data_IF_422117685368
#
_entry.id   IF_422117685368
#
_cell.length_a   1.000
_cell.length_b   1.000
_cell.length_c   1.000
_cell.angle_alpha   90.00
_cell.angle_beta   90.00
_cell.angle_gamma   90.00
#
_symmetry.space_group_name_H-M   'P 1'
#
loop_
_entity.id
_entity.type
_entity.pdbx_description
1 polymer ?
#
# COMPACT_ATOMS: atom_id res chain seq x y z
N UNK A 1 -2.44 7.76 4.18
CA UNK A 1 -3.62 7.14 3.11
C UNK A 1 -2.25 6.07 2.78
N UNK A 2 -2.47 4.95 2.51
CA UNK A 2 -1.52 3.98 1.97
C UNK A 2 -2.25 3.50 0.77
N UNK A 3 -1.73 3.91 -0.46
CA UNK A 3 -2.78 3.16 -1.44
C UNK A 3 -1.60 2.48 -2.58
N UNK A 4 -2.14 0.73 -2.01
CA UNK A 4 -1.71 -0.14 -3.05
C UNK A 4 -2.24 -0.43 -4.65
N UNK A 5 -1.33 0.50 -5.22
CA UNK A 5 -1.76 0.55 -6.64
C UNK A 5 -0.85 0.02 -7.61
N UNK A 6 -0.51 0.47 -8.70
CA UNK A 6 0.98 0.19 -9.89
C UNK A 6 1.68 0.61 -9.09
N UNK A 7 1.77 2.03 -8.31
CA UNK A 7 3.12 2.52 -7.37
C UNK A 7 2.25 2.11 -5.96
N UNK A 8 3.04 2.15 -4.88
CA UNK A 8 2.71 1.81 -3.17
C UNK A 8 2.46 3.67 -2.97
N UNK A 9 1.69 4.30 -2.73
CA UNK A 9 1.82 5.69 -2.43
C UNK A 9 1.62 5.70 -0.53
N UNK A 10 2.18 6.48 -0.30
CA UNK A 10 1.41 7.21 1.44
C UNK A 10 1.55 8.55 1.05
N UNK A 11 0.74 9.17 1.66
CA UNK A 11 -0.21 10.38 1.72
C UNK A 11 -0.45 10.56 3.18
N UNK A 12 -0.04 11.78 3.69
CA UNK A 12 -0.19 12.15 5.07
C UNK A 12 -0.76 13.59 4.92
N UNK A 13 -1.47 13.50 5.93
CA UNK A 13 -3.15 14.48 6.00
C UNK A 13 -3.05 15.25 7.45
N UNK A 14 -2.71 15.94 7.47
CA UNK A 14 -2.48 16.78 9.03
C UNK A 14 -3.85 16.84 9.52
N UNK A 15 -3.69 16.76 10.97
CA UNK A 15 -5.06 17.23 11.57
C UNK A 15 -6.10 18.66 11.42
N UNK A 16 -5.47 19.33 10.42
CA UNK A 16 -6.29 20.29 9.91
C UNK A 16 -7.24 20.31 8.46
N UNK A 17 -6.92 18.88 7.83
CA UNK A 17 -7.23 18.38 6.74
C UNK A 17 -6.43 18.51 5.73
N UNK A 18 -4.79 19.12 5.87
CA UNK A 18 -4.20 19.71 4.75
C UNK A 18 -3.35 18.87 4.31
N UNK A 19 -3.39 18.39 3.04
CA UNK A 19 -2.05 17.74 2.28
C UNK A 19 -0.89 18.31 2.58
N UNK A 20 -0.37 16.85 3.49
CA UNK A 20 1.04 17.62 3.72
C UNK A 20 2.29 16.97 2.77
N UNK A 21 1.71 15.90 1.72
CA UNK A 21 2.90 15.36 1.07
C UNK A 21 2.94 13.92 0.87
N UNK A 22 3.80 13.31 0.42
CA UNK A 22 3.64 12.02 -0.01
C UNK A 22 5.20 10.94 0.21
N UNK A 23 5.54 9.64 0.18
CA UNK A 23 6.35 9.51 -0.29
C UNK A 23 5.90 8.38 -1.71
N UNK A 24 6.57 7.68 -2.36
CA UNK A 24 5.89 6.70 -3.66
C UNK A 24 7.25 5.96 -3.80
N UNK A 25 6.60 4.27 -3.37
CA UNK A 25 7.72 3.57 -3.86
C UNK A 25 7.06 2.71 -4.75
N UNK A 26 7.56 1.36 -5.64
CA UNK A 26 7.38 0.48 -6.30
C UNK A 26 5.82 0.39 -6.21
N UNK A 27 5.34 -0.15 -6.72
CA UNK A 27 3.78 -1.43 -6.45
C UNK A 27 4.24 -2.78 -6.29
N UNK A 28 3.42 -3.53 -5.52
CA UNK A 28 4.20 -5.23 -5.39
C UNK A 28 3.73 -5.97 -6.66
N UNK A 29 2.99 -5.86 -7.67
CA UNK A 29 2.66 -5.77 -8.82
C UNK A 29 4.19 -5.69 -9.84
N UNK A 30 4.39 -4.62 -9.37
CA UNK A 30 5.47 -3.89 -11.00
C UNK A 30 6.97 -4.53 -10.03
N UNK A 31 7.28 -4.54 -9.26
CA UNK A 31 8.14 -5.59 -8.51
C UNK A 31 8.49 -6.87 -8.46
N UNK A 32 7.36 -7.64 -8.64
CA UNK A 32 7.29 -9.20 -8.93
C UNK A 32 7.64 -9.17 -11.02
N UNK A 33 7.06 -8.19 -11.19
CA UNK A 33 7.08 -8.50 -13.08
C UNK A 33 8.19 -8.19 -13.16
N UNK A 34 9.01 -6.97 -12.54
CA UNK A 34 10.34 -6.93 -12.56
C UNK A 34 11.46 -8.18 -12.42
N UNK A 35 11.45 -8.58 -11.06
CA UNK A 35 12.03 -9.87 -11.41
C UNK A 35 11.79 -10.47 -12.58
N UNK A 36 10.49 -11.33 -12.68
CA UNK A 36 10.25 -11.84 -14.21
C UNK A 36 10.84 -11.72 -15.44
N UNK A 37 10.78 -9.94 -15.73
CA UNK A 37 11.34 -9.68 -16.87
C UNK A 37 12.86 -9.66 -16.59
N UNK A 38 13.33 -9.79 -16.04
CA UNK A 38 14.75 -9.15 -15.81
C UNK A 38 15.94 -10.26 -15.43
N UNK A 39 15.21 -11.35 -14.72
CA UNK A 39 15.99 -12.44 -14.32
C UNK A 39 15.45 -13.54 -14.89
N UNK A 40 16.15 -14.71 -15.71
CA UNK A 40 16.62 -15.58 -16.54
C UNK A 40 15.65 -16.38 -16.11
N UNK A 41 15.69 -17.06 -15.18
CA UNK A 41 15.17 -18.44 -14.49
C UNK A 41 13.92 -18.20 -13.22
N UNK A 42 13.80 -16.56 -13.12
CA UNK A 42 12.39 -16.26 -12.29
C UNK A 42 10.92 -16.38 -13.00
N UNK A 43 10.10 -17.46 -12.10
CA UNK A 43 8.85 -17.31 -12.66
C UNK A 43 7.89 -16.28 -12.36
N UNK A 44 6.65 -16.14 -13.45
CA UNK A 44 5.89 -15.11 -12.97
C UNK A 44 5.22 -15.86 -11.47
N UNK A 45 4.99 -15.04 -10.39
CA UNK A 45 4.05 -15.12 -9.06
C UNK A 45 3.24 -14.47 -8.68
N UNK A 46 2.28 -14.74 -7.97
CA UNK A 46 0.80 -14.16 -7.70
C UNK A 46 1.32 -14.22 -6.41
N UNK A 47 1.08 -12.81 -5.33
CA UNK A 47 1.29 -11.79 -4.36
C UNK A 47 -0.15 -13.00 -3.33
N UNK A 48 0.80 -13.48 -2.80
CA UNK A 48 -0.09 -14.15 -1.88
C UNK A 48 0.82 -14.42 -0.24
N UNK A 49 0.36 -14.88 0.69
CA UNK A 49 1.05 -15.06 1.74
C UNK A 49 1.39 -16.16 2.61
N UNK A 50 2.52 -16.51 1.77
CA UNK A 50 3.67 -17.65 1.66
C UNK A 50 3.42 -18.64 3.55
N UNK A 51 2.83 -19.78 3.59
CA UNK A 51 2.62 -20.22 4.55
C UNK A 51 4.36 -20.51 5.60
N UNK A 52 5.52 -20.12 4.91
CA UNK A 52 6.31 -19.90 6.04
C UNK A 52 7.80 -18.64 4.81
N UNK A 53 8.75 -18.05 5.68
CA UNK A 53 9.23 -17.23 5.63
C UNK A 53 10.23 -17.41 4.59
N UNK A 54 10.88 -18.21 5.08
CA UNK A 54 12.08 -19.10 4.02
C UNK A 54 11.43 -20.27 3.53
N UNK A 55 11.10 -19.48 2.15
CA UNK A 55 11.33 -20.37 0.93
C UNK A 55 12.27 -21.69 0.38
N UNK A 56 11.40 -22.86 0.33
CA UNK A 56 12.21 -24.05 -0.15
C UNK A 56 12.30 -24.39 -1.72
N UNK A 57 11.46 -23.48 -2.24
CA UNK A 57 11.90 -23.39 -3.83
C UNK A 57 11.61 -21.88 -4.00
N UNK A 58 12.28 -21.87 -5.38
CA UNK A 58 12.21 -20.38 -6.48
C UNK A 58 10.79 -19.94 -5.95
N UNK A 59 9.92 -20.22 -6.59
CA UNK A 59 8.32 -19.78 -6.24
C UNK A 59 8.03 -19.08 -4.65
N UNK A 60 8.09 -20.24 -3.94
CA UNK A 60 7.90 -19.82 -2.50
C UNK A 60 9.00 -18.73 -2.30
N UNK A 61 9.94 -18.45 -2.27
CA UNK A 61 10.92 -17.77 -2.15
C UNK A 61 11.12 -16.18 -2.69
N UNK A 62 10.59 -15.62 -3.51
CA UNK A 62 10.00 -14.64 -4.59
C UNK A 62 8.51 -14.13 -3.49
N UNK A 63 7.85 -15.27 -3.09
CA UNK A 63 6.53 -14.80 -2.88
C UNK A 63 6.84 -14.55 -1.19
N UNK A 64 7.53 -14.99 -0.52
CA UNK A 64 7.80 -14.41 0.32
C UNK A 64 9.19 -13.14 0.43
N UNK A 65 9.88 -13.07 -0.08
CA UNK A 65 10.61 -12.19 -0.15
C UNK A 65 9.14 -10.59 -0.87
N UNK A 66 8.37 -10.49 -1.64
CA UNK A 66 7.84 -9.25 -1.91
C UNK A 66 6.63 -9.34 -1.14
N UNK A 67 6.05 -10.60 -0.47
CA UNK A 67 5.06 -10.26 0.67
C UNK A 67 5.09 -10.01 1.82
N UNK A 68 6.47 -10.41 2.24
CA UNK A 68 7.36 -9.90 3.94
C UNK A 68 8.19 -8.70 3.40
N UNK A 69 8.53 -8.08 2.30
CA UNK A 69 9.19 -7.29 1.79
C UNK A 69 8.53 -6.13 1.75
N UNK A 70 7.40 -5.77 1.33
CA UNK A 70 6.56 -5.33 1.09
C UNK A 70 5.19 -4.58 2.51
N UNK A 71 5.44 -5.77 3.19
CA UNK A 71 4.72 -5.90 4.56
C UNK A 71 5.83 -4.56 5.47
N UNK A 72 7.26 -4.91 5.60
CA UNK A 72 7.92 -4.37 6.44
C UNK A 72 8.46 -2.81 5.33
N UNK A 73 8.35 -2.78 4.16
CA UNK A 73 8.41 -1.46 3.49
C UNK A 73 7.30 -0.72 4.34
N UNK A 74 5.63 -1.43 4.16
CA UNK A 74 4.73 0.18 4.78
C UNK A 74 5.01 0.39 5.90
N UNK A 75 5.28 -0.67 6.71
CA UNK A 75 5.29 -0.97 7.96
C UNK A 75 6.82 0.63 8.88
N UNK A 76 7.85 0.37 7.83
CA UNK A 76 8.88 1.04 7.84
C UNK A 76 8.82 2.34 7.63
N UNK A 77 7.53 2.70 6.74
CA UNK A 77 7.48 4.02 5.92
C UNK A 77 5.99 4.58 7.30
N UNK A 78 5.57 3.78 7.71
CA UNK A 78 4.81 4.45 8.88
C UNK A 78 5.50 5.03 10.03
N UNK A 79 6.52 4.19 9.98
CA UNK A 79 6.98 4.30 11.38
C UNK A 79 7.96 5.32 11.35
N UNK A 80 8.51 5.18 10.04
CA UNK A 80 9.43 7.14 9.51
C UNK A 80 8.36 8.59 9.66
N UNK A 81 7.50 8.26 8.91
CA UNK A 81 6.15 9.45 9.14
C UNK A 81 5.88 9.88 10.41
N UNK A 82 5.42 8.59 10.90
CA UNK A 82 4.94 9.03 12.69
C UNK A 82 6.41 9.50 13.24
N UNK A 83 7.52 9.27 13.36
CA UNK A 83 8.80 10.16 14.02
C UNK A 83 8.92 11.56 13.39
N UNK A 84 8.40 11.63 11.88
CA UNK A 84 8.74 12.82 11.47
C UNK A 84 7.36 13.76 12.14
N UNK A 85 6.55 13.46 11.96
CA UNK A 85 5.06 14.52 12.50
C UNK A 85 5.19 14.47 13.79
N UNK A 86 5.57 13.96 14.67
CA UNK A 86 5.57 13.40 16.27
C UNK A 86 4.05 13.60 16.67
N UNK A 87 3.07 13.02 15.34
CA UNK A 87 1.91 12.59 16.44
C UNK A 87 1.72 10.91 15.42
N UNK A 88 0.28 10.54 16.04
CA UNK A 88 -0.33 9.52 15.53
C UNK A 88 -1.34 8.64 14.61
N UNK A 89 -0.83 9.47 13.56
CA UNK A 89 -2.23 9.51 12.12
C UNK A 89 -2.21 7.91 12.47
N UNK A 90 -3.96 8.12 12.41
CA UNK A 90 -4.83 6.75 11.92
C UNK A 90 -4.06 6.47 10.20
N UNK A 91 -3.68 5.05 9.96
CA UNK A 91 -3.49 4.53 8.62
C UNK A 91 -4.40 4.11 8.30
N UNK A 92 -5.06 4.19 7.01
CA UNK A 92 -6.03 3.39 6.23
C UNK A 92 -5.07 2.82 4.88
N UNK A 93 -5.73 1.94 4.27
CA UNK A 93 -5.00 1.46 3.66
C UNK A 93 -6.15 1.12 2.37
N UNK A 94 -5.91 1.64 0.90
CA UNK A 94 -6.24 1.00 0.04
C UNK A 94 -5.96 0.80 -0.87
N UNK A 95 -6.63 0.81 -2.56
CA UNK A 95 -5.90 -0.30 -3.50
C UNK A 95 -6.05 -1.48 -3.83
N UNK A 96 -5.83 -2.42 -4.98
CA UNK A 96 -6.11 -3.83 -4.91
C UNK A 96 -5.30 -4.73 -4.34
N UNK A 97 -4.36 -4.49 -3.68
CA UNK A 97 -3.16 -5.39 -2.84
C UNK A 97 -3.76 -4.86 -1.31
N UNK A 98 -3.91 -4.09 -0.97
CA UNK A 98 -4.17 -3.66 0.60
C UNK A 98 -4.83 -4.83 1.07
N UNK A 99 -5.91 -6.23 0.65
CA UNK A 99 -6.81 -6.93 1.39
C UNK A 99 -5.44 -7.48 1.95
N UNK A 100 -4.59 -8.09 0.73
CA UNK A 100 -3.43 -9.24 0.98
C UNK A 100 -2.42 -9.00 1.78
N UNK A 101 -2.06 -7.78 1.71
CA UNK A 101 -0.60 -7.13 2.50
C UNK A 101 -1.16 -6.32 3.81
N UNK A 102 -2.33 -5.66 3.33
CA UNK A 102 -2.57 -4.57 4.84
C UNK A 102 -3.05 -5.19 5.62
N UNK A 103 -4.16 -6.50 5.47
CA UNK A 103 -4.83 -7.03 6.75
C UNK A 103 -3.52 -7.70 7.36
N UNK A 104 -2.76 -8.21 7.43
CA UNK A 104 -1.09 -8.78 7.62
C UNK A 104 -0.42 -7.80 8.96
N UNK A 105 -0.93 -6.14 8.61
CA UNK A 105 -0.22 -5.29 9.36
C UNK A 105 -1.17 -4.86 11.13
N UNK A 106 -0.22 -4.91 12.09
CA UNK A 106 -0.68 -4.18 12.75
C UNK A 106 -0.75 -2.89 12.67
N UNK A 107 -0.36 -1.89 11.77
CA UNK A 107 0.14 -0.90 11.79
C UNK A 107 -0.94 -0.08 10.97
N UNK A 108 -2.13 -0.78 10.85
CA UNK A 108 -2.76 -0.34 9.68
C UNK A 108 -4.41 -0.36 10.41
N UNK A 109 -5.03 0.39 10.52
CA UNK A 109 -6.75 0.60 11.60
C UNK A 109 -7.44 0.29 10.40
N UNK A 110 -7.63 0.91 9.14
CA UNK A 110 -8.94 0.66 8.15
C UNK A 110 -8.39 0.12 6.78
N UNK A 111 -9.41 -0.63 6.25
CA UNK A 111 -8.74 -0.82 4.91
C UNK A 111 -10.24 -0.53 4.36
N UNK A 112 -10.30 0.18 3.26
CA UNK A 112 -11.07 0.75 2.46
C UNK A 112 -11.04 1.06 1.12
N UNK A 113 -11.42 -0.32 0.30
CA UNK A 113 -11.48 -0.23 -1.57
C UNK A 113 -12.11 0.93 -2.00
N UNK A 114 -13.24 1.80 -1.42
CA UNK A 114 -13.60 2.23 -2.13
C UNK A 114 -13.16 3.97 -2.12
N UNK A 115 -11.95 4.05 -1.03
CA UNK A 115 -11.70 5.59 -0.67
C UNK A 115 -11.76 6.54 -1.44
N UNK A 116 -10.91 6.29 -2.73
CA UNK A 116 -11.47 7.07 -4.21
C UNK A 116 -12.59 7.58 -4.64
N UNK A 117 -13.27 6.20 -4.98
CA UNK A 117 -14.29 6.17 -5.51
C UNK A 117 -15.61 7.34 -4.37
N UNK A 118 -15.38 6.84 -3.01
CA UNK A 118 -15.87 8.28 -1.82
C UNK A 118 -15.21 9.55 -2.11
N UNK A 119 -14.06 9.56 -2.03
CA UNK A 119 -13.70 11.04 -2.72
C UNK A 119 -14.63 11.59 -3.64
N UNK A 120 -14.46 11.05 -4.79
CA UNK A 120 -14.91 11.36 -6.13
C UNK A 120 -16.46 11.87 -5.81
N UNK A 121 -17.60 11.27 -5.05
CA UNK A 121 -18.41 11.55 -4.69
C UNK A 121 -18.67 12.18 -3.85
N UNK A 122 -18.11 12.71 -2.79
CA UNK A 122 -18.01 13.97 -1.44
C UNK A 122 -17.43 14.98 -3.06
N UNK A 123 -16.85 15.31 -3.59
CA UNK A 123 -16.60 16.02 -4.66
C UNK A 123 -17.47 16.74 -6.08
N UNK A 124 -18.27 15.73 -5.89
CA UNK A 124 -19.51 15.79 -7.19
C UNK A 124 -20.24 16.81 -6.14
N UNK A 125 -20.85 15.93 -4.82
CA UNK A 125 -21.95 16.70 -4.20
C UNK A 125 -21.90 17.88 -3.98
N UNK A 126 -20.48 18.68 -3.59
CA UNK A 126 -20.33 19.58 -3.29
C UNK A 126 -20.33 20.72 -4.57
N UNK A 127 -19.38 20.19 -5.70
CA UNK A 127 -19.84 21.00 -7.52
C UNK A 127 -21.71 21.25 -7.42
N UNK A 128 -22.39 19.89 -6.89
CA UNK A 128 -23.72 19.82 -7.40
C UNK A 128 -24.84 21.08 -6.59
N UNK A 129 -24.35 20.69 -5.23
CA UNK A 129 -24.57 22.28 -4.32
C UNK A 129 -24.20 23.61 -3.88
N UNK A 130 -22.92 23.81 -5.10
CA UNK A 130 -22.58 25.00 -5.53
C UNK A 130 -23.19 25.79 -6.75
N UNK A 131 -23.72 25.23 -7.43
CA UNK A 131 -24.74 25.36 -8.83
C UNK A 131 -25.94 25.70 -9.00
N UNK A 132 -26.37 25.41 -6.89
CA UNK A 132 -27.52 26.07 -6.96
C UNK A 132 -27.84 27.22 -6.31
#
# INVERSE_FOLDING_TARGET
VVDFGTATTFDYISPGGDYMGGVIAPGASISAEALFRQASKLPRVEIVKPPSVIGKNTVAAMQSGIFYGYLSLVEGIVDRIRKEVRTDPVVVATGGLARAIAGESSKIQIIDENLTLEGLRIIYERNRAAGQ
#
